data_IF_983188154427
#
_entry.id   IF_983188154427
#
_cell.length_a   1.000
_cell.length_b   1.000
_cell.length_c   1.000
_cell.angle_alpha   90.00
_cell.angle_beta   90.00
_cell.angle_gamma   90.00
#
_symmetry.space_group_name_H-M   'P 1'
#
loop_
_entity.id
_entity.type
_entity.pdbx_description
1 polymer ?
#
# COMPACT_ATOMS: atom_id res chain seq x y z
N UNK A 1 8.95 -0.20 11.50
CA UNK A 1 8.80 -1.10 10.87
C UNK A 1 7.80 -2.09 11.68
N UNK A 2 6.77 -2.24 12.69
CA UNK A 2 6.61 -2.84 13.62
C UNK A 2 4.98 -3.82 12.61
N UNK A 3 4.31 -3.37 11.63
CA UNK A 3 3.32 -3.52 10.93
C UNK A 3 3.75 -4.63 9.85
N UNK A 4 5.06 -4.74 9.71
CA UNK A 4 5.17 -5.21 8.20
C UNK A 4 5.82 -6.48 9.38
N UNK A 5 5.33 -7.87 8.88
CA UNK A 5 5.53 -9.32 9.32
C UNK A 5 6.23 -10.36 8.50
N UNK A 6 7.85 -10.94 8.17
CA UNK A 6 8.28 -10.78 6.80
C UNK A 6 8.09 -12.60 7.54
N UNK A 7 8.04 -13.12 8.42
CA UNK A 7 7.68 -14.79 8.94
C UNK A 7 6.55 -14.98 8.78
N UNK A 8 5.68 -14.11 8.73
CA UNK A 8 4.28 -15.18 7.94
C UNK A 8 3.44 -14.86 6.98
N UNK A 9 4.29 -13.60 6.36
CA UNK A 9 3.61 -12.88 4.70
C UNK A 9 2.97 -11.74 5.26
N UNK A 10 2.60 -10.81 6.39
CA UNK A 10 1.94 -10.66 6.37
C UNK A 10 2.11 -8.89 6.75
N UNK A 11 0.92 -8.43 6.71
CA UNK A 11 1.08 -6.60 6.61
C UNK A 11 -0.11 -6.37 8.17
N UNK A 12 0.47 -5.72 9.11
CA UNK A 12 -0.90 -5.71 9.33
C UNK A 12 -1.54 -3.93 9.00
N UNK A 13 -2.91 -3.72 8.83
CA UNK A 13 -3.03 -2.09 8.50
C UNK A 13 -4.22 -1.98 9.51
N UNK A 14 -4.14 -0.85 10.53
CA UNK A 14 -4.31 -0.54 11.16
C UNK A 14 -6.12 0.06 10.82
N UNK A 15 -6.97 0.08 11.58
CA UNK A 15 -8.48 0.89 11.36
C UNK A 15 -8.19 2.43 11.63
N UNK A 16 -7.73 2.84 11.13
CA UNK A 16 -7.76 4.36 11.38
C UNK A 16 -8.83 5.16 10.74
N UNK A 17 -9.21 4.76 9.62
CA UNK A 17 -10.23 5.08 8.20
C UNK A 17 -11.28 4.03 8.40
N UNK A 18 -10.71 2.74 8.11
CA UNK A 18 -11.39 1.28 8.03
C UNK A 18 -11.77 0.59 9.51
N UNK A 19 -11.95 -1.23 9.00
CA UNK A 19 -11.53 -1.81 10.05
C UNK A 19 -10.17 -2.09 10.29
N UNK A 20 -9.64 -2.78 11.16
CA UNK A 20 -8.25 -3.32 11.29
C UNK A 20 -8.31 -4.44 10.39
N UNK A 21 -7.50 -4.77 9.39
CA UNK A 21 -7.19 -5.79 9.07
C UNK A 21 -5.64 -6.16 8.50
N UNK A 22 -5.50 -7.58 8.39
CA UNK A 22 -4.43 -8.49 7.70
C UNK A 22 -4.38 -8.55 6.12
N UNK A 23 -3.17 -8.00 5.79
CA UNK A 23 -3.17 -8.65 4.25
C UNK A 23 -1.97 -9.51 4.51
N UNK A 24 -2.54 -10.60 3.46
CA UNK A 24 -1.67 -12.07 3.00
C UNK A 24 -1.11 -11.52 1.77
N UNK A 25 0.51 -11.52 1.80
CA UNK A 25 1.25 -11.14 0.96
C UNK A 25 1.65 -12.90 0.35
N UNK A 26 1.92 -12.50 -0.96
CA UNK A 26 2.07 -13.81 -2.18
C UNK A 26 3.54 -13.79 -1.54
N UNK A 27 4.32 -14.78 -2.08
CA UNK A 27 5.81 -14.94 -1.93
C UNK A 27 6.69 -14.18 -2.57
N UNK A 28 6.01 -13.55 -3.51
CA UNK A 28 6.31 -12.75 -5.21
C UNK A 28 6.33 -11.55 -4.55
N UNK A 29 5.56 -11.25 -3.28
CA UNK A 29 5.27 -9.64 -2.91
C UNK A 29 6.23 -9.79 -1.85
N UNK A 30 5.85 -10.88 -1.00
CA UNK A 30 7.23 -10.77 0.43
C UNK A 30 8.52 -10.28 -0.27
N UNK A 31 9.43 -10.98 -1.42
CA UNK A 31 10.82 -11.18 -1.99
C UNK A 31 10.84 -9.72 -2.80
N UNK A 32 9.64 -9.02 -3.07
CA UNK A 32 9.56 -7.60 -3.76
C UNK A 32 10.17 -6.87 -2.93
N UNK A 33 9.27 -6.59 -1.79
CA UNK A 33 9.22 -5.93 -0.54
C UNK A 33 10.05 -6.75 0.15
N UNK A 34 10.94 -7.25 0.67
CA UNK A 34 12.10 -7.35 1.38
C UNK A 34 13.52 -7.27 0.66
N UNK A 35 13.42 -7.40 -0.68
CA UNK A 35 14.58 -6.51 -2.06
C UNK A 35 14.29 -5.45 -1.61
N UNK A 36 13.47 -4.58 -1.88
CA UNK A 36 12.52 -3.03 -1.21
C UNK A 36 14.09 -2.60 -0.05
N UNK A 37 13.07 -3.48 0.85
CA UNK A 37 13.87 -3.09 2.11
C UNK A 37 15.47 -3.31 2.57
N UNK A 38 15.84 -4.63 1.69
CA UNK A 38 17.62 -4.36 1.83
C UNK A 38 17.92 -3.77 0.72
N UNK A 39 17.43 -2.74 -0.23
CA UNK A 39 18.36 -1.88 -1.03
C UNK A 39 18.42 -0.51 -0.31
N UNK A 40 17.96 -0.34 0.54
CA UNK A 40 18.07 1.17 1.69
C UNK A 40 19.07 0.62 1.96
N UNK A 41 20.14 1.61 2.46
CA UNK A 41 22.02 1.89 3.00
C UNK A 41 21.08 1.16 4.12
N UNK A 42 22.28 0.60 5.12
CA UNK A 42 21.86 0.46 6.63
C UNK A 42 21.19 1.83 7.41
N UNK A 43 22.49 2.34 7.32
CA UNK A 43 22.06 3.76 8.34
C UNK A 43 20.72 4.62 8.05
N UNK A 44 20.21 4.58 7.17
CA UNK A 44 19.04 4.76 6.78
C UNK A 44 17.84 4.05 6.46
N UNK A 45 18.20 2.91 6.82
CA UNK A 45 17.15 1.59 6.97
C UNK A 45 16.46 1.96 7.83
N UNK A 46 14.94 1.53 7.63
CA UNK A 46 13.63 1.53 8.61
C UNK A 46 14.29 0.29 9.78
N UNK A 47 14.47 0.35 10.86
CA UNK A 47 14.91 -0.36 11.92
C UNK A 47 13.42 -1.54 11.84
N UNK A 48 13.39 -3.05 11.88
CA UNK A 48 12.64 -3.72 11.95
C UNK A 48 12.03 -3.87 13.90
N UNK A 49 10.26 -4.03 13.48
CA UNK A 49 10.19 -4.05 14.84
C UNK A 49 9.89 -2.49 15.57
N UNK A 50 9.86 -1.17 14.54
CA UNK A 50 9.89 0.16 15.47
C UNK A 50 8.85 1.02 14.92
N UNK A 51 8.78 1.90 15.34
CA UNK A 51 7.74 3.27 14.13
C UNK A 51 8.11 3.36 12.95
N UNK A 52 9.28 3.01 12.60
CA UNK A 52 10.10 3.79 11.22
C UNK A 52 9.11 3.56 10.18
N UNK A 53 8.70 4.05 9.22
CA UNK A 53 8.02 3.66 8.31
C UNK A 53 8.70 2.29 7.02
N UNK A 54 8.10 1.78 6.56
CA UNK A 54 8.05 0.60 5.68
C UNK A 54 8.57 1.45 4.22
N UNK A 55 8.13 2.18 3.91
CA UNK A 55 8.07 2.75 2.58
C UNK A 55 8.69 4.48 2.80
N UNK A 56 9.81 4.39 2.72
CA UNK A 56 11.09 5.72 2.99
C UNK A 56 11.17 6.58 1.45
N UNK A 57 11.19 8.06 1.87
CA UNK A 57 11.24 9.09 0.68
C UNK A 57 12.63 8.60 -0.09
N UNK A 58 12.92 8.99 -0.92
CA UNK A 58 14.00 9.53 -1.82
C UNK A 58 14.72 10.56 -1.88
N UNK A 59 15.88 11.11 -1.76
CA UNK A 59 16.16 12.16 -2.65
C UNK A 59 17.04 12.00 -4.03
N UNK A 60 16.23 12.38 -5.32
CA UNK A 60 17.36 11.81 -6.16
C UNK A 60 18.49 12.91 -6.50
N UNK A 61 18.38 13.89 -5.80
CA UNK A 61 19.61 15.05 -6.32
C UNK A 61 20.82 14.27 -5.21
N UNK A 62 20.22 13.97 -4.12
CA UNK A 62 21.38 13.60 -3.24
C UNK A 62 21.90 12.16 -3.61
N UNK A 63 20.90 11.46 -4.12
CA UNK A 63 21.25 10.06 -4.56
C UNK A 63 20.91 8.84 -3.11
N UNK A 64 20.32 9.36 -2.37
CA UNK A 64 20.37 8.96 -0.98
C UNK A 64 18.88 9.01 -0.05
N UNK A 65 18.21 8.20 0.83
CA UNK A 65 16.68 8.08 1.70
C UNK A 65 16.81 9.22 2.33
N UNK A 66 15.42 10.76 2.45
CA UNK A 66 15.65 11.43 3.36
C UNK A 66 15.78 10.80 4.66
N UNK A 67 15.96 11.30 5.75
CA UNK A 67 16.48 11.61 7.01
C UNK A 67 15.49 12.40 7.82
N UNK A 68 14.82 12.23 8.67
CA UNK A 68 14.04 12.92 9.65
C UNK A 68 14.77 13.19 10.76
N UNK A 69 15.00 14.44 10.71
CA UNK A 69 15.75 14.82 12.44
C UNK A 69 15.44 15.41 13.49
N UNK A 70 14.01 15.42 13.55
CA UNK A 70 12.72 15.90 14.31
C UNK A 70 12.45 14.48 14.72
N UNK A 71 12.19 13.12 14.11
CA UNK A 71 11.61 12.13 14.65
C UNK A 71 12.96 10.83 14.96
N UNK A 72 14.45 11.40 14.63
CA UNK A 72 15.42 10.61 14.23
C UNK A 72 15.12 8.88 13.52
N UNK A 73 14.82 9.47 12.62
CA UNK A 73 14.26 8.14 11.63
C UNK A 73 14.32 8.47 9.96
N UNK A 74 13.87 7.06 9.36
CA UNK A 74 14.15 7.66 7.98
C UNK A 74 12.69 8.40 7.66
N UNK A 75 12.57 9.05 7.08
CA UNK A 75 11.39 9.78 6.29
C UNK A 75 10.75 9.26 5.71
N UNK A 76 9.30 9.20 6.03
CA UNK A 76 8.42 8.59 5.36
C UNK A 76 8.01 9.16 4.00
N UNK A 77 7.58 8.08 2.86
CA UNK A 77 6.94 8.61 2.16
C UNK A 77 5.70 8.51 2.51
N UNK A 78 5.55 10.47 1.04
CA UNK A 78 3.90 10.71 1.22
C UNK A 78 2.92 10.34 0.42
N UNK A 79 1.76 10.88 0.86
CA UNK A 79 0.70 10.13 -0.27
C UNK A 79 0.97 10.92 -1.57
N UNK A 80 1.26 12.50 -1.11
CA UNK A 80 1.24 13.04 -2.76
C UNK A 80 2.26 12.19 -3.41
N UNK A 81 3.30 11.90 -3.13
CA UNK A 81 4.21 11.36 -3.78
C UNK A 81 4.01 9.90 -4.37
N UNK A 82 3.16 9.28 -3.67
CA UNK A 82 2.58 8.40 -4.45
C UNK A 82 1.93 8.41 -5.26
N UNK A 83 1.07 9.20 -5.00
CA UNK A 83 -0.08 9.95 -6.13
C UNK A 83 0.61 10.53 -7.05
N UNK A 84 1.76 11.39 -7.12
CA UNK A 84 2.55 11.26 -8.45
C UNK A 84 2.60 10.48 -9.04
N UNK A 85 3.34 9.44 -8.39
CA UNK A 85 4.42 7.90 -8.57
C UNK A 85 3.31 7.40 -9.90
N UNK A 86 1.92 6.93 -9.23
CA UNK A 86 1.02 6.39 -9.75
C UNK A 86 0.80 7.37 -11.28
N UNK A 87 0.57 8.25 -11.25
CA UNK A 87 0.54 9.42 -12.39
C UNK A 87 1.36 9.03 -13.61
N UNK A 88 2.73 8.67 -12.87
CA UNK A 88 3.94 8.74 -13.78
C UNK A 88 3.97 7.50 -14.10
N UNK A 89 3.45 6.07 -13.77
CA UNK A 89 3.63 5.04 -14.59
C UNK A 89 2.62 5.42 -15.16
N UNK A 90 1.24 5.74 -14.82
CA UNK A 90 -0.19 5.61 -15.77
C UNK A 90 0.73 6.26 -17.06
N UNK A 91 1.36 6.77 -17.38
CA UNK A 91 1.89 8.15 -18.53
C UNK A 91 3.19 6.97 -19.20
N UNK A 92 4.01 6.43 -18.48
CA UNK A 92 4.91 5.62 -19.05
C UNK A 92 4.41 4.67 -19.67
N UNK A 93 3.54 3.46 -19.11
CA UNK A 93 2.66 2.61 -19.60
C UNK A 93 1.72 3.04 -20.79
N UNK A 94 1.49 4.48 -21.23
CA UNK A 94 0.40 4.82 -22.59
C UNK A 94 -1.25 4.85 -22.06
N UNK A 95 -1.51 4.64 -20.97
CA UNK A 95 -3.09 4.30 -20.19
C UNK A 95 -3.26 5.67 -20.29
N UNK A 96 -5.04 5.41 -20.08
CA UNK A 96 -5.75 7.31 -20.01
C UNK A 96 -5.43 8.08 -18.72
N UNK A 97 -5.09 8.96 -18.82
CA UNK A 97 -5.26 10.16 -18.34
C UNK A 97 -5.86 10.12 -16.45
N UNK A 98 -5.61 10.33 -15.89
CA UNK A 98 -6.46 9.95 -14.43
C UNK A 98 -6.66 8.54 -13.62
N UNK A 99 -6.22 7.91 -13.81
CA UNK A 99 -6.36 6.75 -13.41
C UNK A 99 -5.42 7.28 -11.87
N UNK A 100 -5.83 6.79 -11.04
CA UNK A 100 -5.40 6.96 -9.05
C UNK A 100 -5.47 5.92 -8.55
N UNK A 101 -4.63 5.99 -7.13
CA UNK A 101 -5.29 5.04 -5.98
C UNK A 101 -6.41 4.61 -5.91
N UNK A 102 -7.50 5.69 -6.13
CA UNK A 102 -8.66 5.09 -5.51
C UNK A 102 -9.63 4.08 -6.92
N UNK A 103 -9.22 4.61 -8.14
CA UNK A 103 -9.08 3.10 -9.74
C UNK A 103 -8.94 2.08 -9.29
N UNK A 104 -7.40 2.00 -8.86
CA UNK A 104 -6.74 0.72 -8.61
C UNK A 104 -7.75 -0.11 -7.55
N UNK A 105 -7.75 0.80 -6.16
CA UNK A 105 -8.76 0.12 -5.51
C UNK A 105 -9.83 -0.42 -5.83
N UNK A 106 -10.77 0.69 -6.89
CA UNK A 106 -12.24 0.11 -7.22
C UNK A 106 -11.86 -1.39 -8.20
N UNK A 107 -10.93 -1.44 -9.02
CA UNK A 107 -10.56 -2.33 -9.70
C UNK A 107 -10.78 -3.75 -8.91
N UNK A 108 -9.88 -3.20 -8.48
CA UNK A 108 -9.55 -4.34 -7.24
C UNK A 108 -10.96 -4.95 -6.57
N UNK A 109 -11.63 -4.17 -6.04
CA UNK A 109 -13.01 -4.27 -5.69
C UNK A 109 -14.05 -5.44 -6.69
N UNK A 110 -14.10 -4.60 -7.87
CA UNK A 110 -14.64 -4.96 -8.73
C UNK A 110 -14.28 -6.60 -9.29
N UNK A 111 -12.86 -6.79 -8.99
CA UNK A 111 -12.46 -8.00 -9.77
C UNK A 111 -12.69 -9.08 -8.61
N UNK A 112 -12.89 -8.66 -7.09
CA UNK A 112 -13.30 -9.89 -6.43
C UNK A 112 -14.83 -10.41 -6.62
N UNK A 113 -15.90 -9.11 -6.53
CA UNK A 113 -17.32 -9.37 -6.69
C UNK A 113 -17.36 -10.33 -8.22
N UNK A 114 -16.37 -9.96 -9.42
CA UNK A 114 -16.72 -10.67 -10.48
C UNK A 114 -16.20 -12.35 -10.43
N UNK A 115 -14.97 -12.34 -9.27
CA UNK A 115 -14.52 -13.59 -8.58
C UNK A 115 -15.63 -14.45 -7.83
N UNK A 116 -16.89 -13.66 -7.63
CA UNK A 116 -17.82 -14.15 -6.93
C UNK A 116 -17.45 -14.87 -5.15
N UNK A 117 -16.37 -13.83 -4.43
CA UNK A 117 -15.62 -13.87 -3.18
C UNK A 117 -17.12 -12.94 -2.70
N UNK A 118 -17.50 -13.83 -1.30
CA UNK A 118 -18.59 -13.30 -0.27
C UNK A 118 -18.48 -12.19 -0.10
N UNK A 119 -18.85 -10.90 0.18
CA UNK A 119 -19.28 -10.06 0.80
C UNK A 119 -18.51 -9.66 1.63
N UNK A 120 -19.04 -10.48 2.99
CA UNK A 120 -18.29 -10.49 4.26
C UNK A 120 -16.90 -10.60 4.05
N UNK A 121 -15.91 -11.67 3.33
CA UNK A 121 -15.14 -11.38 2.73
C UNK A 121 -14.16 -10.21 2.09
N UNK A 122 -15.02 -9.59 1.16
CA UNK A 122 -14.66 -8.45 0.42
C UNK A 122 -14.60 -7.25 1.35
N UNK A 123 -15.63 -7.21 2.30
CA UNK A 123 -15.28 -6.08 3.69
C UNK A 123 -14.20 -6.22 4.36
N UNK A 124 -14.18 -7.56 4.89
CA UNK A 124 -12.81 -7.64 5.56
C UNK A 124 -11.03 -7.68 4.89
N UNK A 125 -11.44 -8.05 3.57
CA UNK A 125 -10.03 -7.83 2.70
C UNK A 125 -9.74 -6.27 2.47
N UNK A 126 -11.40 -5.47 2.28
CA UNK A 126 -10.99 -4.31 1.99
C UNK A 126 -10.54 -3.03 3.12
N UNK A 127 -11.20 -3.76 4.02
CA UNK A 127 -11.52 -3.01 5.24
C UNK A 127 -12.64 -1.95 5.29
N UNK A 128 -14.07 -2.16 4.95
CA UNK A 128 -15.21 -1.20 4.95
C UNK A 128 -15.27 -1.60 5.96
N UNK A 129 -16.66 -0.73 6.26
CA UNK A 129 -17.26 -0.71 7.67
C UNK A 129 -18.54 -1.23 7.89
N UNK A 130 -19.16 -1.49 6.07
CA UNK A 130 -20.81 -2.26 6.73
C UNK A 130 -20.96 -2.02 4.64
N UNK A 131 -21.63 -3.48 4.69
CA UNK A 131 -22.27 -3.98 3.08
C UNK A 131 -22.61 -3.15 2.01
N UNK A 132 -23.33 -1.71 3.27
CA UNK A 132 -23.23 -0.77 2.19
C UNK A 132 -22.61 -0.14 1.29
N UNK A 133 -21.06 -0.03 1.73
CA UNK A 133 -20.08 0.35 0.74
C UNK A 133 -19.91 -0.35 -0.78
N UNK A 134 -20.40 -1.59 -0.55
CA UNK A 134 -20.52 -2.33 -1.55
C UNK A 134 -21.60 -2.09 -2.73
N UNK A 135 -22.71 -1.52 -2.51
CA UNK A 135 -23.34 -0.83 -3.38
C UNK A 135 -22.97 -0.57 -4.21
N UNK A 136 -22.29 0.84 -4.49
CA UNK A 136 -21.75 1.32 -5.64
C UNK A 136 -21.36 0.26 -6.77
N UNK A 137 -20.63 -0.59 -6.56
CA UNK A 137 -20.13 -1.55 -7.12
C UNK A 137 -20.65 -2.64 -7.79
N UNK A 138 -21.94 -3.21 -7.28
CA UNK A 138 -22.89 -3.62 -7.61
C UNK A 138 -23.85 -3.25 -8.88
N UNK A 139 -24.47 -1.90 -8.55
CA UNK A 139 -25.31 -0.87 -8.98
C UNK A 139 -23.96 -0.38 -10.50
N UNK A 140 -22.88 -0.62 -10.75
CA UNK A 140 -22.01 -0.04 -11.45
C UNK A 140 -21.70 -1.22 -12.87
N UNK A 141 -21.61 -2.63 -12.09
CA UNK A 141 -21.98 -3.86 -13.26
C UNK A 141 -22.93 -3.98 -13.61
N UNK A 142 -24.47 -4.21 -12.63
CA UNK A 142 -25.61 -4.21 -12.88
C UNK A 142 -25.99 -3.26 -14.84
#
# INVERSE_FOLDING_TARGET
>A
MKDVHFENNTISVPGIVGIERTILLTEEDKKRLFNYYKIIPEPVRPRYHSNDPLFVAFDFTRKTYHWSYENDAPKALTEIAVQKMIRLEVARANLRKGISAQHLRNTFILRLIKHQISEDEIIKQVGFKSKLSLKRYYNYID
#
